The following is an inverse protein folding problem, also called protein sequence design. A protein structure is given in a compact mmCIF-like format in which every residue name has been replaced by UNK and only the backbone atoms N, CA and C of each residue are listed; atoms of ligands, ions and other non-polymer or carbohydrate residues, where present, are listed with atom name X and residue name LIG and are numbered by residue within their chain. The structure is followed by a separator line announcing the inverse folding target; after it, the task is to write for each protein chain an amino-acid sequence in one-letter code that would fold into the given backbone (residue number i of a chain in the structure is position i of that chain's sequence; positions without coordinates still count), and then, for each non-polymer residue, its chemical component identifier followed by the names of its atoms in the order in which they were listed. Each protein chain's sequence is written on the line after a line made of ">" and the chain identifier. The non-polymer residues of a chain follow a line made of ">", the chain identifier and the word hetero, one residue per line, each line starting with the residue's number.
data_IF_907398669125
#
_entry.id   IF_907398669125
#
_cell.length_a   1.000
_cell.length_b   1.000
_cell.length_c   1.000
_cell.angle_alpha   90.00
_cell.angle_beta   90.00
_cell.angle_gamma   90.00
#
_symmetry.space_group_name_H-M   'P 1'
#
loop_
_entity.id
_entity.type
_entity.pdbx_description
1 polymer ?
#
# COMPACT_ATOMS: atom_id res chain seq x y z
N UNK A 1 4.96 -5.70 -1.45
CA UNK A 1 5.34 -5.26 -0.04
C UNK A 1 4.18 -5.27 0.63
N UNK A 2 3.54 -4.50 0.71
CA UNK A 2 2.09 -4.29 1.58
C UNK A 2 1.30 -4.95 2.19
N UNK A 3 0.99 -5.99 1.00
CA UNK A 3 -0.02 -7.44 1.20
C UNK A 3 1.15 -8.23 2.14
N UNK A 4 2.31 -8.01 2.43
CA UNK A 4 2.95 -9.36 2.90
C UNK A 4 3.88 -8.54 4.34
N UNK A 5 3.89 -7.66 3.93
CA UNK A 5 4.35 -7.03 5.53
C UNK A 5 4.07 -5.42 6.22
N UNK A 6 3.72 -5.40 7.14
CA UNK A 6 3.28 -4.44 8.17
C UNK A 6 4.43 -3.65 8.69
N UNK A 7 4.69 -2.30 8.21
CA UNK A 7 5.54 -1.41 8.72
C UNK A 7 5.58 -0.67 9.78
N UNK A 8 5.31 -1.60 10.82
CA UNK A 8 5.95 -1.42 12.47
C UNK A 8 7.05 -0.87 12.97
N UNK A 9 8.17 -1.67 12.13
CA UNK A 9 9.58 -1.30 12.40
C UNK A 9 10.34 0.19 11.62
N UNK A 10 10.72 0.97 11.88
CA UNK A 10 11.27 2.33 10.77
C UNK A 10 10.30 3.02 10.92
N UNK A 11 11.17 4.29 10.58
CA UNK A 11 10.26 5.78 10.67
C UNK A 11 10.26 6.37 11.17
N UNK A 12 11.65 6.36 12.03
CA UNK A 12 11.76 7.02 13.12
C UNK A 12 11.25 7.16 14.79
N UNK A 13 11.17 8.22 15.28
CA UNK A 13 10.47 7.64 17.10
C UNK A 13 9.61 7.31 17.30
N UNK A 14 8.20 7.22 15.89
CA UNK A 14 7.07 6.09 16.24
C UNK A 14 7.75 4.48 15.76
N UNK A 15 8.99 3.97 15.86
CA UNK A 15 9.36 3.06 15.52
C UNK A 15 8.72 2.33 17.15
N UNK A 16 8.19 0.82 16.76
CA UNK A 16 7.53 -0.37 17.40
C UNK A 16 8.23 -1.59 17.03
N UNK A 17 9.10 -1.77 18.32
CA UNK A 17 9.54 -3.14 18.21
C UNK A 17 8.15 -4.18 18.68
N UNK A 18 7.59 -4.77 17.70
CA UNK A 18 5.90 -5.77 18.22
C UNK A 18 6.53 -7.33 18.54
N UNK A 19 6.02 -7.90 19.19
CA UNK A 19 5.75 -9.46 19.56
C UNK A 19 5.71 -9.70 18.15
N UNK A 20 4.35 -9.46 17.32
CA UNK A 20 4.18 -10.46 15.85
C UNK A 20 3.47 -9.43 15.19
N UNK A 21 3.35 -9.50 13.92
CA UNK A 21 2.63 -8.51 13.22
C UNK A 21 1.73 -9.77 12.06
N UNK A 22 0.50 -9.11 11.71
CA UNK A 22 -0.90 -10.16 10.91
C UNK A 22 -0.37 -9.18 9.68
N UNK A 23 -0.19 -9.93 8.77
CA UNK A 23 -0.07 -8.99 7.48
C UNK A 23 -1.31 -9.36 6.50
N UNK A 24 -1.61 -7.97 5.80
CA UNK A 24 -3.02 -7.70 5.17
C UNK A 24 -3.64 -9.24 4.46
N UNK A 25 -2.67 -9.85 3.68
CA UNK A 25 -2.73 -11.23 2.72
C UNK A 25 -3.36 -12.57 3.94
N UNK A 26 -2.30 -12.54 5.33
CA UNK A 26 -2.56 -13.30 6.27
C UNK A 26 -3.77 -13.26 7.10
N UNK A 27 -4.34 -12.00 7.09
CA UNK A 27 -5.45 -11.21 8.08
C UNK A 27 -6.59 -11.68 6.80
N UNK A 28 -6.57 -11.88 5.30
CA UNK A 28 -7.66 -11.91 4.62
C UNK A 28 -8.11 -13.55 4.85
N UNK A 29 -6.73 -14.10 4.59
CA UNK A 29 -6.44 -15.36 4.74
C UNK A 29 -7.69 -16.72 5.65
N UNK A 30 -6.87 -16.03 6.87
CA UNK A 30 -7.61 -16.00 7.85
C UNK A 30 -9.13 -16.06 8.39
N UNK A 31 -9.40 -14.33 7.89
CA UNK A 31 -10.81 -14.63 7.84
C UNK A 31 -12.04 -15.03 7.06
N UNK A 32 -11.34 -15.57 5.65
CA UNK A 32 -11.84 -16.51 4.88
C UNK A 32 -12.12 -17.50 5.02
N UNK A 33 -10.99 -17.93 5.60
CA UNK A 33 -10.77 -19.61 5.94
C UNK A 33 -10.66 -20.32 4.71
N UNK A 34 -12.15 -21.42 4.20
CA UNK A 34 -12.55 -22.31 3.04
C UNK A 34 -13.48 -21.49 2.73
N UNK A 35 -13.93 -20.14 3.01
CA UNK A 35 -15.10 -20.04 1.99
C UNK A 35 -14.86 -19.26 0.75
N UNK A 36 -13.59 -18.78 0.45
CA UNK A 36 -12.69 -18.26 -0.57
C UNK A 36 -11.49 -18.88 -0.87
N UNK A 37 -10.97 -18.82 -2.32
CA UNK A 37 -9.57 -18.92 -2.26
C UNK A 37 -9.01 -17.60 -2.46
N UNK A 38 -8.09 -17.43 -1.90
CA UNK A 38 -7.04 -16.88 -2.08
C UNK A 38 -5.34 -16.56 -2.79
N UNK A 39 -5.67 -16.27 -3.82
CA UNK A 39 -4.69 -15.50 -4.87
C UNK A 39 -3.61 -15.27 -4.44
N UNK A 40 -2.29 -15.23 -4.69
CA UNK A 40 -1.38 -14.01 -4.33
C UNK A 40 -0.43 -14.13 -5.77
N UNK A 41 -0.43 -12.76 -6.42
CA UNK A 41 0.42 -12.14 -6.96
C UNK A 41 0.83 -10.52 -6.73
N UNK A 42 2.39 -11.21 -6.43
CA UNK A 42 3.33 -10.16 -6.05
C UNK A 42 3.14 -8.26 -6.69
N UNK A 43 2.90 -8.44 -7.70
CA UNK A 43 2.75 -7.09 -8.75
C UNK A 43 4.04 -6.52 -8.47
N UNK A 44 4.74 -6.03 -7.62
CA UNK A 44 5.83 -4.99 -7.57
C UNK A 44 6.97 -5.62 -6.63
N UNK A 45 7.68 -5.10 -6.89
CA UNK A 45 9.19 -5.33 -5.96
C UNK A 45 9.12 -4.10 -4.78
N UNK A 46 8.72 -4.29 -3.67
CA UNK A 46 8.88 -3.15 -2.90
C UNK A 46 10.43 -2.66 -2.46
N UNK A 47 10.92 -2.33 -1.35
CA UNK A 47 12.17 -1.48 -1.18
C UNK A 47 12.61 -3.46 -0.41
N UNK A 48 13.77 -3.87 -1.18
CA UNK A 48 14.31 -5.32 -0.34
C UNK A 48 15.59 -4.61 0.72
N UNK A 49 15.84 -3.30 0.75
CA UNK A 49 16.61 -2.95 1.78
C UNK A 49 16.35 -1.66 2.68
N UNK A 50 14.89 -1.27 2.91
CA UNK A 50 14.95 -0.06 3.22
C UNK A 50 15.52 -0.37 4.73
N UNK A 51 16.00 1.03 4.56
CA UNK A 51 16.67 1.32 6.44
C UNK A 51 16.13 3.03 6.85
N UNK A 52 16.24 2.69 8.10
CA UNK A 52 16.23 3.62 8.53
C UNK A 52 16.86 3.99 10.21
N UNK A 53 17.96 4.66 10.09
CA UNK A 53 18.87 4.52 10.71
C UNK A 53 19.35 3.90 11.70
N UNK A 54 20.33 3.12 10.40
CA UNK A 54 20.30 1.53 11.10
C UNK A 54 19.39 0.71 11.17
N UNK A 55 18.52 0.68 11.21
CA UNK A 55 16.75 -0.08 11.35
C UNK A 55 16.57 -0.75 9.80
N UNK A 56 16.42 -2.22 10.13
CA UNK A 56 16.12 -2.60 8.01
C UNK A 56 14.50 -2.42 8.44
N UNK A 57 14.13 -1.95 7.69
CA UNK A 57 12.54 -1.51 7.15
C UNK A 57 11.98 -2.64 6.44
N UNK A 58 13.27 -2.66 5.04
CA UNK A 58 12.80 -3.64 4.27
C UNK A 58 12.82 -4.78 4.31
N UNK A 59 12.08 -6.25 4.00
CA UNK A 59 11.92 -7.31 5.20
C UNK A 59 11.90 -7.74 3.98
N UNK A 60 13.36 -8.50 3.39
CA UNK A 60 13.89 -9.32 2.46
C UNK A 60 13.12 -10.06 1.33
N UNK A 61 12.69 -9.02 0.73
CA UNK A 61 11.88 -8.63 -0.51
C UNK A 61 12.28 -8.94 -1.84
N UNK A 62 13.70 -9.76 -1.60
CA UNK A 62 14.36 -9.92 -3.02
C UNK A 62 13.20 -10.38 -3.91
N UNK A 63 13.12 -10.26 -5.09
CA UNK A 63 12.53 -10.99 -6.25
C UNK A 63 13.72 -10.72 -7.32
N UNK A 64 14.21 -11.78 -8.35
CA UNK A 64 15.39 -11.73 -9.64
C UNK A 64 14.27 -11.15 -10.68
N UNK A 65 12.73 -11.44 -10.51
CA UNK A 65 11.77 -10.95 -11.75
C UNK A 65 12.22 -9.81 -12.05
N UNK A 66 12.12 -9.68 -12.88
CA UNK A 66 11.79 -7.98 -13.75
C UNK A 66 10.13 -7.49 -13.52
N UNK A 67 10.30 -5.79 -13.31
CA UNK A 67 8.66 -5.57 -12.59
C UNK A 67 7.41 -6.05 -13.94
N UNK A 68 8.09 -6.14 -15.55
CA UNK A 68 7.16 -6.79 -16.50
C UNK A 68 6.63 -8.22 -16.22
N UNK A 69 7.36 -8.79 -15.77
CA UNK A 69 7.36 -10.26 -15.33
C UNK A 69 6.42 -10.30 -14.14
N UNK A 70 6.69 -9.56 -12.87
CA UNK A 70 5.43 -9.39 -11.60
C UNK A 70 3.77 -8.63 -12.35
N UNK A 71 4.10 -7.53 -13.06
CA UNK A 71 2.84 -6.98 -13.45
C UNK A 71 2.33 -8.16 -14.46
N UNK A 72 3.01 -9.02 -15.48
CA UNK A 72 1.89 -10.27 -16.32
C UNK A 72 1.39 -11.18 -15.33
N UNK A 73 2.42 -11.80 -14.42
CA UNK A 73 1.87 -12.54 -13.34
C UNK A 73 0.46 -11.87 -12.45
N UNK A 74 0.80 -10.77 -11.86
CA UNK A 74 -0.82 -10.06 -11.76
C UNK A 74 -1.66 -9.72 -12.04
N UNK A 75 -1.76 -9.18 -13.79
CA UNK A 75 -2.36 -9.00 -14.36
C UNK A 75 -3.06 -10.26 -14.95
N UNK A 76 -2.26 -11.60 -15.13
CA UNK A 76 -2.87 -12.96 -14.96
C UNK A 76 -4.04 -13.26 -14.38
N UNK A 77 -3.15 -13.69 -12.61
CA UNK A 77 -4.06 -14.01 -11.90
C UNK A 77 -5.53 -13.37 -11.64
N UNK A 78 -5.36 -12.31 -12.18
CA UNK A 78 -6.46 -10.96 -11.69
C UNK A 78 -7.53 -11.04 -13.08
N UNK A 79 -7.71 -11.98 -13.92
CA UNK A 79 -8.37 -11.42 -14.94
C UNK A 79 -9.34 -12.60 -14.10
N UNK A 80 -9.31 -13.90 -13.85
CA UNK A 80 -10.24 -14.72 -13.20
C UNK A 80 -10.33 -14.75 -11.89
N UNK A 81 -10.03 -14.17 -11.78
CA UNK A 81 -10.91 -13.32 -9.85
C UNK A 81 -12.23 -12.72 -9.72
N UNK A 82 -12.62 -13.03 -8.93
CA UNK A 82 -14.07 -12.65 -8.54
C UNK A 82 -13.57 -10.90 -8.18
N UNK A 83 -12.73 -11.05 -7.19
CA UNK A 83 -12.18 -9.72 -7.11
C UNK A 83 -10.49 -9.84 -6.44
N UNK A 84 -10.32 -8.46 -7.40
CA UNK A 84 -8.93 -8.03 -6.99
C UNK A 84 -8.56 -6.89 -5.98
N UNK A 85 -7.94 -7.07 -4.84
CA UNK A 85 -7.50 -6.43 -3.85
C UNK A 85 -6.11 -6.08 -3.92
N UNK A 86 -5.43 -4.85 -4.48
CA UNK A 86 -4.28 -3.98 -4.40
C UNK A 86 -3.77 -3.78 -3.43
N UNK A 87 -2.83 -4.13 -2.54
CA UNK A 87 -2.32 -3.63 -1.63
C UNK A 87 -1.12 -2.53 -2.06
N UNK A 88 -0.96 -1.39 -1.56
CA UNK A 88 0.29 -0.68 -1.93
C UNK A 88 0.25 0.66 -0.83
N UNK A 89 1.23 1.46 -1.19
CA UNK A 89 1.79 2.54 -0.58
C UNK A 89 2.67 3.21 -0.52
N UNK A 90 3.16 3.49 0.73
CA UNK A 90 4.55 4.06 1.46
C UNK A 90 4.90 3.06 1.75
N UNK A 91 6.57 2.95 2.53
CA UNK A 91 6.80 2.47 3.80
C UNK A 91 7.59 3.43 4.77
N UNK A 92 7.95 2.83 5.19
CA UNK A 92 9.26 3.53 6.55
C UNK A 92 10.37 3.99 6.29
N UNK A 93 10.60 3.10 5.14
CA UNK A 93 11.78 4.13 4.65
C UNK A 93 12.40 5.26 4.82
N UNK A 94 13.37 5.49 4.31
CA UNK A 94 14.14 6.93 4.39
C UNK A 94 13.43 7.49 2.63
N UNK A 95 13.43 8.49 2.72
CA UNK A 95 12.67 9.19 1.70
C UNK A 95 10.93 8.97 1.12
N UNK A 96 10.38 7.70 2.14
CA UNK A 96 9.38 7.49 1.96
C UNK A 96 8.05 8.04 3.48
N UNK A 97 7.68 7.30 4.42
CA UNK A 97 6.99 7.98 5.59
C UNK A 97 7.47 7.82 6.34
N UNK A 98 8.58 8.56 6.89
CA UNK A 98 9.97 8.44 8.07
C UNK A 98 9.95 9.84 8.10
N UNK A 99 10.94 10.06 9.06
CA UNK A 99 11.12 11.54 10.16
C UNK A 99 12.67 11.54 9.40
N UNK A 100 12.79 13.08 9.19
CA UNK A 100 14.33 13.39 8.69
C UNK A 100 14.08 13.60 7.33
N UNK A 101 13.33 12.81 6.61
CA UNK A 101 13.61 12.40 5.25
C UNK A 101 12.27 12.42 4.18
N UNK A 102 12.37 13.63 3.43
CA UNK A 102 11.19 13.90 2.80
C UNK A 102 11.27 13.32 1.26
N UNK A 103 10.12 12.83 0.71
CA UNK A 103 9.80 12.04 -0.29
C UNK A 103 9.82 13.46 -1.88
N UNK A 104 10.62 13.13 -2.71
CA UNK A 104 11.19 13.64 -3.85
C UNK A 104 9.62 13.16 -4.85
N UNK A 105 8.76 12.80 -4.12
CA UNK A 105 7.69 12.69 -5.25
C UNK A 105 5.90 12.33 -4.65
N UNK A 106 5.10 13.24 -4.97
CA UNK A 106 3.84 12.78 -4.16
C UNK A 106 3.29 11.51 -5.24
N UNK A 107 3.84 11.15 -5.38
CA UNK A 107 3.10 9.63 -6.77
C UNK A 107 3.84 8.24 -6.12
N UNK A 108 3.01 7.43 -6.25
CA UNK A 108 3.40 6.14 -5.58
C UNK A 108 5.20 5.57 -5.95
N UNK A 109 5.53 4.72 -5.08
CA UNK A 109 6.95 4.18 -5.34
C UNK A 109 6.72 2.83 -6.12
N UNK A 110 7.93 2.54 -7.05
CA UNK A 110 8.12 1.11 -7.49
C UNK A 110 7.05 0.63 -8.74
N UNK A 111 6.83 1.74 -9.00
CA UNK A 111 5.69 1.47 -10.29
C UNK A 111 4.65 0.88 -10.47
N UNK A 112 4.00 1.31 -8.69
CA UNK A 112 2.37 0.72 -8.29
C UNK A 112 1.67 1.67 -8.80
N UNK A 113 1.47 2.88 -9.02
CA UNK A 113 0.50 3.05 -10.35
C UNK A 113 0.31 2.48 -11.66
N UNK A 114 1.36 2.00 -12.39
CA UNK A 114 1.41 1.17 -13.77
C UNK A 114 0.52 -0.09 -13.32
N UNK A 115 1.06 -0.65 -12.15
CA UNK A 115 0.69 -1.69 -11.72
C UNK A 115 -1.02 -1.51 -11.67
N UNK A 116 -1.80 -0.73 -10.68
CA UNK A 116 -3.10 -0.19 -10.69
C UNK A 116 -3.55 -0.20 -11.54
N UNK A 117 -3.36 0.34 -12.54
CA UNK A 117 -3.65 0.89 -14.11
C UNK A 117 -3.75 -0.63 -14.66
N UNK A 118 -2.88 -1.04 -14.77
CA UNK A 118 -2.99 -2.35 -15.62
C UNK A 118 -4.24 -3.50 -14.60
N UNK A 119 -4.08 -3.37 -13.99
CA UNK A 119 -5.33 -4.21 -13.40
C UNK A 119 -6.87 -3.71 -13.35
N UNK A 120 -7.03 -2.35 -12.99
CA UNK A 120 -8.15 -1.55 -13.84
C UNK A 120 -8.94 -1.96 -15.09
N UNK A 121 -7.93 -2.59 -16.07
CA UNK A 121 -8.49 -2.75 -17.39
C UNK A 121 -9.20 -3.83 -17.48
N UNK A 122 -8.32 -5.17 -16.81
CA UNK A 122 -9.05 -6.27 -16.72
C UNK A 122 -9.91 -6.77 -15.17
N UNK A 123 -9.94 -6.29 -14.69
CA UNK A 123 -10.88 -6.68 -13.28
C UNK A 123 -11.52 -5.47 -13.21
N UNK A 124 -12.64 -5.38 -13.15
CA UNK A 124 -13.75 -4.14 -12.64
C UNK A 124 -14.17 -4.57 -11.31
N UNK A 125 -14.28 -5.11 -10.50
CA UNK A 125 -13.95 -5.67 -8.83
C UNK A 125 -12.51 -4.89 -7.88
N UNK A 126 -11.86 -4.20 -8.98
CA UNK A 126 -10.76 -3.88 -8.11
C UNK A 126 -10.92 -3.03 -6.80
N UNK A 127 -10.27 -3.58 -5.84
CA UNK A 127 -9.95 -2.12 -4.38
C UNK A 127 -8.86 -2.17 -4.26
N UNK A 128 -8.37 -1.03 -4.35
CA UNK A 128 -6.99 -0.60 -3.82
C UNK A 128 -7.00 -0.45 -2.36
N UNK A 129 -6.16 -0.80 -1.58
CA UNK A 129 -5.47 -0.21 -0.18
C UNK A 129 -4.33 -0.12 -0.13
N UNK A 130 -4.09 1.37 0.16
CA UNK A 130 -3.26 2.60 0.17
C UNK A 130 -3.15 2.24 1.65
N UNK A 131 -1.82 2.15 2.01
CA UNK A 131 -1.16 2.50 2.99
C UNK A 131 -0.29 3.26 3.22
N UNK A 132 -0.06 4.42 3.77
CA UNK A 132 0.55 5.89 4.05
C UNK A 132 0.11 6.38 4.99
N UNK A 133 1.26 7.35 5.58
CA UNK A 133 0.72 8.13 6.93
C UNK A 133 0.85 9.40 6.13
N UNK A 134 0.82 9.26 5.05
CA UNK A 134 0.88 10.96 4.44
C UNK A 134 -0.29 10.24 2.85
N UNK A 135 -0.53 11.74 2.32
CA UNK A 135 -1.27 11.99 0.97
C UNK A 135 -0.31 11.35 -0.21
N UNK A 136 -0.45 10.85 -1.09
CA UNK A 136 0.10 10.42 -2.30
C UNK A 136 -1.10 10.48 -3.47
N UNK A 137 -0.57 10.90 -4.60
CA UNK A 137 -1.25 11.09 -5.75
C UNK A 137 -2.38 9.64 -6.19
N UNK A 138 -3.15 9.95 -6.81
CA UNK A 138 -4.00 8.67 -7.43
C UNK A 138 -4.27 9.13 -8.83
N UNK A 139 -3.14 8.50 -9.69
CA UNK A 139 -3.71 9.05 -11.16
C UNK A 139 -4.87 8.10 -11.38
N UNK A 140 -4.51 7.21 -11.58
CA UNK A 140 -5.90 6.26 -11.38
C UNK A 140 -7.34 6.56 -10.54
N UNK A 141 -7.35 7.40 -9.79
CA UNK A 141 -8.64 7.59 -9.16
C UNK A 141 -9.78 7.55 -9.46
N UNK A 142 -10.64 7.40 -11.02
CA UNK A 142 -11.36 7.51 -11.68
C UNK A 142 -11.72 5.96 -12.32
N UNK A 143 -10.36 5.06 -12.28
CA UNK A 143 -10.61 4.12 -12.35
C UNK A 143 -10.78 2.75 -12.03
N UNK A 144 -11.00 3.29 -10.69
CA UNK A 144 -10.71 2.46 -9.29
C UNK A 144 -12.47 2.27 -8.54
N UNK A 145 -13.00 1.48 -9.01
CA UNK A 145 -14.33 1.78 -7.93
C UNK A 145 -14.21 1.69 -6.68
N UNK A 146 -13.33 1.02 -6.27
CA UNK A 146 -13.20 1.38 -4.46
C UNK A 146 -12.04 1.81 -4.13
N UNK A 147 -11.24 2.42 -3.19
CA UNK A 147 -10.38 3.10 -2.60
C UNK A 147 -10.55 2.89 -1.12
N UNK A 148 -9.41 2.26 -0.02
CA UNK A 148 -9.35 2.29 1.14
C UNK A 148 -7.93 2.61 1.36
N UNK A 149 -8.02 3.62 2.44
CA UNK A 149 -7.21 4.51 3.39
C UNK A 149 -6.84 3.71 4.78
N UNK A 150 -5.62 2.81 4.21
CA UNK A 150 -5.60 1.75 5.46
C UNK A 150 -4.12 2.50 6.78
N UNK A 151 -3.64 3.56 6.40
CA UNK A 151 -2.50 3.67 7.13
C UNK A 151 -1.62 3.08 7.69
N UNK A 152 -0.65 3.34 8.65
CA UNK A 152 -0.10 2.39 9.31
C UNK A 152 -0.99 1.62 10.83
N UNK A 153 -1.34 0.44 10.55
CA UNK A 153 -2.48 0.04 11.52
C UNK A 153 -1.38 -0.74 12.67
N UNK A 154 0.12 -0.84 12.50
CA UNK A 154 0.45 -1.78 13.51
C UNK A 154 -0.02 -3.16 13.32
N UNK A 155 0.11 -3.75 14.71
CA UNK A 155 0.70 -5.17 14.35
C UNK A 155 -0.83 -6.21 13.47
N UNK A 156 -1.95 -5.33 14.38
CA UNK A 156 -3.48 -6.28 13.96
C UNK A 156 -3.91 -5.64 12.43
N UNK A 157 -2.78 -5.01 11.39
CA UNK A 157 -3.47 -4.23 10.34
C UNK A 157 -4.38 -4.83 9.83
N UNK A 158 -3.93 -6.50 9.64
CA UNK A 158 -4.24 -7.34 8.77
C UNK A 158 -5.68 -7.96 9.03
N UNK A 159 -5.67 -8.17 9.96
CA UNK A 159 -6.98 -8.76 10.97
C UNK A 159 -7.88 -7.34 10.91
N UNK A 160 -7.61 -6.07 11.09
CA UNK A 160 -8.28 -4.99 10.87
C UNK A 160 -8.91 -4.62 9.38
N UNK A 161 -7.87 -4.68 8.41
CA UNK A 161 -7.98 -4.55 7.00
C UNK A 161 -8.93 -5.65 6.61
N UNK A 162 -8.91 -6.88 6.64
CA UNK A 162 -9.92 -7.58 6.45
C UNK A 162 -11.44 -8.04 7.16
N UNK A 163 -11.81 -7.58 8.55
CA UNK A 163 -12.99 -6.83 8.80
C UNK A 163 -13.47 -5.83 7.99
N UNK A 164 -12.56 -4.73 7.35
CA UNK A 164 -13.34 -3.77 6.76
C UNK A 164 -13.51 -4.09 5.08
N UNK A 165 -12.78 -5.35 4.28
CA UNK A 165 -12.53 -5.46 3.00
C UNK A 165 -13.88 -6.30 3.25
N UNK A 166 -14.21 -7.19 4.08
CA UNK A 166 -14.93 -8.39 4.20
C UNK A 166 -16.87 -7.79 4.70
N UNK A 167 -16.74 -6.83 5.31
CA UNK A 167 -17.84 -6.32 5.56
C UNK A 167 -17.84 -7.16 7.27
N UNK A 168 -17.46 -6.92 7.95
CA UNK A 168 -17.93 -7.12 9.48
C UNK A 168 -17.74 -5.80 10.41
N UNK A 169 -17.13 -5.37 9.96
CA UNK A 169 -16.95 -3.67 10.26
C UNK A 169 -16.98 -2.30 8.58
N UNK A 170 -17.93 -1.29 9.34
CA UNK A 170 -18.15 -0.68 8.72
C UNK A 170 -17.18 0.47 8.65
N UNK A 171 -16.44 0.82 7.63
CA UNK A 171 -15.85 2.10 7.62
C UNK A 171 -16.05 3.36 7.65
N UNK A 172 -15.83 4.57 8.99
CA UNK A 172 -16.54 5.59 9.42
C UNK A 172 -14.98 6.76 9.60
N UNK A 173 -14.09 6.24 9.37
CA UNK A 173 -13.17 6.99 9.55
C UNK A 173 -13.49 8.43 8.54
N UNK A 174 -12.73 9.88 8.55
CA UNK A 174 -12.93 10.32 7.39
C UNK A 174 -11.59 10.88 7.54
N UNK A 175 -11.14 11.09 5.95
CA UNK A 175 -10.00 11.87 5.82
C UNK A 175 -9.74 13.12 6.92
N UNK A 176 -8.65 13.32 7.50
CA UNK A 176 -7.90 14.24 8.39
C UNK A 176 -7.36 15.36 7.45
N UNK A 177 -7.17 14.98 5.90
CA UNK A 177 -6.77 16.26 5.24
C UNK A 177 -7.10 15.89 3.89
N UNK A 178 -6.90 16.81 2.73
CA UNK A 178 -6.72 15.98 1.64
C UNK A 178 -6.17 15.40 0.45
N UNK A 179 -6.20 14.51 -0.23
CA UNK A 179 -5.09 14.32 -1.29
C UNK A 179 -5.18 14.64 -2.66
N UNK A 180 -4.34 15.46 -2.64
CA UNK A 180 -4.41 16.90 -3.84
C UNK A 180 -4.51 15.75 -4.83
N UNK A 181 -5.00 16.32 -6.50
CA UNK A 181 -4.75 15.24 -7.84
C UNK A 181 -3.01 15.71 -8.34
N UNK A 182 -2.63 16.50 -7.56
CA UNK A 182 -0.67 16.84 -8.29
C UNK A 182 -0.42 17.61 -7.12
N UNK A 183 0.69 17.83 -7.18
CA UNK A 183 2.14 18.71 -6.18
C UNK A 183 1.24 20.16 -6.33
N UNK A 184 1.19 20.93 -7.36
CA UNK A 184 0.83 22.01 -7.55
C UNK A 184 -0.35 22.51 -6.68
N UNK A 185 -1.74 21.74 -6.73
CA UNK A 185 -2.47 21.58 -5.98
C UNK A 185 -2.54 21.91 -4.31
N UNK A 186 -1.52 21.57 -3.96
CA UNK A 186 -0.79 21.71 -2.68
C UNK A 186 -0.62 23.55 -2.30
N UNK A 187 -1.46 23.98 -1.36
CA UNK A 187 -1.50 25.30 -1.00
C UNK A 187 -0.36 25.52 -0.80
N UNK A 188 0.81 25.14 -0.33
CA UNK A 188 1.67 25.41 0.43
C UNK A 188 2.90 25.63 -1.57
N UNK A 189 2.88 24.77 -2.56
CA UNK A 189 3.45 25.29 -3.51
C UNK A 189 2.86 26.54 -4.47
N UNK A 190 2.08 27.02 -3.75
CA UNK A 190 1.21 28.58 -4.66
C UNK A 190 2.07 29.68 -3.30
N UNK A 191 2.49 29.01 -2.64
CA UNK A 191 3.09 30.56 -1.91
C UNK A 191 4.50 30.93 -3.01
N UNK A 192 5.08 30.01 -3.34
CA UNK A 192 6.89 30.21 -4.58
C UNK A 192 7.75 30.00 -3.66
N UNK A 193 7.56 29.91 -2.16
CA UNK A 193 8.92 30.11 -1.21
C UNK A 193 7.88 29.01 -0.14
N UNK A 194 9.09 28.53 0.49
CA UNK A 194 9.08 27.51 1.58
C UNK A 194 9.91 27.71 2.48
N UNK A 195 10.19 28.63 3.38
CA UNK A 195 11.26 28.17 4.92
C UNK A 195 12.02 27.33 4.52
#
# INVERSE_FOLDING_TARGET
>A
ENAIKMMTVGGGSSSLKVKYEISPLDGLKNRVGSQAEVLYARGYVGDPTGEYNGVQTGQDLKDDRSEDELLAEAVEVSKDADYVIFFGGLNKSNHQDCEDSDRASLGLPYAQDRVIGELAKVNKNLIVVNISGNAVAMPWVNEVPAIVQGWFLGSEAGTALASVLLGDANPSGKLPFTFPARLEDVGAHTLGEYP
#
